data_IF_935663137234
#
_entry.id   IF_935663137234
#
_cell.length_a   1.000
_cell.length_b   1.000
_cell.length_c   1.000
_cell.angle_alpha   90.00
_cell.angle_beta   90.00
_cell.angle_gamma   90.00
#
_symmetry.space_group_name_H-M   'P 1'
#
loop_
_entity.id
_entity.type
_entity.pdbx_description
1 polymer ?
#
# COMPACT_ATOMS: atom_id res chain seq x y z
N UNK A 1 -13.98 3.46 -3.21
CA UNK A 1 -12.95 3.59 -4.44
C UNK A 1 -11.78 3.39 -3.74
N UNK A 2 -10.46 3.27 -4.51
CA UNK A 2 -9.32 3.63 -3.98
C UNK A 2 -8.11 4.51 -4.89
N UNK A 3 -8.33 5.48 -3.97
CA UNK A 3 -7.11 6.40 -4.30
C UNK A 3 -5.76 6.79 -4.01
N UNK A 4 -4.79 6.70 -5.44
CA UNK A 4 -2.94 6.88 -5.62
C UNK A 4 -2.92 7.73 -5.34
N UNK A 5 -2.00 8.45 -4.46
CA UNK A 5 -1.51 10.25 -3.60
C UNK A 5 0.20 9.55 -4.19
N UNK A 6 0.65 10.32 -5.14
CA UNK A 6 2.74 10.36 -5.20
C UNK A 6 2.80 11.62 -4.43
N UNK A 7 4.23 11.60 -3.65
CA UNK A 7 3.93 12.00 -2.38
C UNK A 7 5.50 12.90 -3.03
N UNK A 8 6.49 12.29 -4.05
CA UNK A 8 7.40 12.44 -4.83
C UNK A 8 7.02 12.53 -6.73
N UNK A 9 8.00 12.28 -7.40
CA UNK A 9 7.68 12.35 -8.92
C UNK A 9 7.57 11.03 -9.22
N UNK A 10 7.16 10.51 -9.90
CA UNK A 10 6.70 9.43 -10.51
C UNK A 10 6.37 8.99 -11.68
N UNK A 11 6.88 8.13 -12.38
CA UNK A 11 6.43 7.94 -14.17
C UNK A 11 4.58 7.43 -14.34
N UNK A 12 4.25 8.39 -15.11
CA UNK A 12 3.07 8.23 -14.88
C UNK A 12 2.39 6.77 -15.64
N UNK A 13 3.23 6.05 -16.70
CA UNK A 13 2.69 4.95 -17.04
C UNK A 13 3.00 4.00 -15.70
N UNK A 14 4.14 3.82 -14.58
CA UNK A 14 4.35 2.80 -13.78
C UNK A 14 2.90 3.37 -12.59
N UNK A 15 2.60 4.54 -12.30
CA UNK A 15 1.44 4.64 -11.37
C UNK A 15 0.18 4.59 -11.96
N UNK A 16 0.16 4.50 -13.80
CA UNK A 16 -1.20 3.90 -14.24
C UNK A 16 -1.53 2.36 -14.03
N UNK A 17 -0.11 1.68 -14.14
CA UNK A 17 0.01 0.15 -13.73
C UNK A 17 -0.51 -0.02 -12.88
N UNK A 18 0.25 0.53 -11.71
CA UNK A 18 -0.64 0.49 -10.13
C UNK A 18 -1.99 0.56 -9.86
N UNK A 19 -2.22 1.64 -10.79
CA UNK A 19 -3.88 1.63 -10.41
C UNK A 19 -4.45 0.39 -10.77
N UNK A 20 -4.17 -0.35 -12.96
CA UNK A 20 -4.64 -1.09 -12.94
C UNK A 20 -4.58 -2.28 -12.18
N UNK A 21 -3.34 -2.50 -11.37
CA UNK A 21 -3.23 -3.58 -10.80
C UNK A 21 -4.15 -4.08 -9.39
N UNK A 22 -4.30 -2.55 -9.20
CA UNK A 22 -4.91 -2.84 -7.60
C UNK A 22 -6.63 -2.45 -7.92
N UNK A 23 -6.50 -2.38 -9.08
CA UNK A 23 -8.64 -2.33 -9.74
C UNK A 23 -8.58 -4.07 -10.09
N UNK A 24 -7.67 -4.50 -10.89
CA UNK A 24 -8.02 -6.10 -11.06
C UNK A 24 -7.64 -6.75 -9.67
N UNK A 25 -7.08 -6.53 -8.65
CA UNK A 25 -7.09 -7.23 -7.14
C UNK A 25 -8.59 -7.09 -6.63
N UNK A 26 -9.22 -5.70 -6.37
CA UNK A 26 -9.81 -5.14 -5.60
C UNK A 26 -11.15 -5.28 -6.13
N UNK A 27 -11.63 -4.93 -7.64
CA UNK A 27 -12.80 -5.15 -8.17
C UNK A 27 -13.53 -3.57 -8.08
N UNK A 28 -12.60 -2.87 -7.72
CA UNK A 28 -13.04 -1.42 -7.08
C UNK A 28 -12.41 -0.45 -7.81
N UNK A 29 -12.81 0.94 -8.18
CA UNK A 29 -12.11 1.58 -9.11
C UNK A 29 -11.03 2.03 -8.43
N UNK A 30 -10.03 2.58 -9.14
CA UNK A 30 -8.29 2.62 -8.94
C UNK A 30 -8.16 3.80 -9.65
N UNK A 31 -7.75 5.19 -9.04
CA UNK A 31 -7.00 6.22 -9.89
C UNK A 31 -6.34 7.14 -9.30
N UNK A 32 -5.21 7.73 -10.16
CA UNK A 32 -4.52 8.44 -9.75
C UNK A 32 -4.98 9.95 -9.29
N UNK A 33 -5.20 10.29 -7.86
CA UNK A 33 -5.72 11.14 -7.49
C UNK A 33 -4.71 12.64 -7.34
N UNK A 34 -3.12 12.57 -7.75
CA UNK A 34 -2.22 13.50 -8.11
C UNK A 34 -1.41 13.51 -6.94
N UNK A 35 -0.41 14.83 -6.78
CA UNK A 35 0.70 14.53 -6.22
C UNK A 35 0.45 15.42 -5.25
N UNK A 36 1.20 15.11 -3.86
CA UNK A 36 1.07 16.19 -2.72
C UNK A 36 2.52 16.36 -1.77
N UNK A 37 2.53 16.95 -1.14
CA UNK A 37 4.46 17.24 -0.51
C UNK A 37 3.83 16.55 0.73
N UNK A 38 4.78 16.10 1.05
CA UNK A 38 5.67 15.87 2.34
C UNK A 38 5.11 16.44 3.29
N UNK A 39 4.17 16.80 4.91
CA UNK A 39 4.41 17.80 5.72
C UNK A 39 5.57 18.60 6.51
N UNK A 40 5.60 19.69 6.09
CA UNK A 40 6.91 20.24 6.98
C UNK A 40 7.33 19.96 8.33
N UNK A 41 8.32 19.53 8.58
CA UNK A 41 9.29 19.75 9.62
C UNK A 41 8.94 17.65 9.94
N UNK A 42 8.53 17.09 8.86
CA UNK A 42 8.76 15.81 8.47
C UNK A 42 10.58 15.33 7.91
N UNK A 43 11.31 15.08 8.30
CA UNK A 43 12.97 14.23 7.41
C UNK A 43 12.71 12.66 7.50
N UNK A 44 13.67 12.87 6.49
CA UNK A 44 14.06 11.29 6.08
C UNK A 44 14.52 10.58 7.25
N UNK A 45 14.51 9.44 7.87
CA UNK A 45 13.93 8.33 6.75
C UNK A 45 12.03 9.07 7.45
N UNK A 46 11.31 8.80 6.62
CA UNK A 46 9.63 9.07 7.34
C UNK A 46 8.97 8.47 8.32
N UNK A 47 8.44 8.89 9.35
CA UNK A 47 7.82 7.76 10.21
C UNK A 47 6.34 7.77 9.33
N UNK A 48 6.12 6.70 8.90
CA UNK A 48 4.96 6.18 8.46
C UNK A 48 3.63 6.43 8.88
N UNK A 49 3.31 6.60 10.28
CA UNK A 49 2.31 6.90 10.66
C UNK A 49 1.80 8.04 11.56
N UNK A 50 3.00 8.69 11.37
CA UNK A 50 2.76 9.96 11.71
C UNK A 50 2.46 10.67 10.26
N UNK A 51 3.13 10.96 9.45
CA UNK A 51 2.59 10.99 8.32
C UNK A 51 1.20 10.81 7.36
N UNK A 52 0.77 9.80 7.71
CA UNK A 52 -0.92 9.17 7.36
C UNK A 52 -1.57 10.02 8.07
N UNK A 53 -1.29 10.29 9.43
CA UNK A 53 -2.34 11.28 10.33
C UNK A 53 -2.21 13.32 10.43
N UNK A 54 -1.05 13.04 9.57
CA UNK A 54 -0.48 14.70 9.25
C UNK A 54 -1.09 15.18 7.62
N UNK A 55 -1.02 14.20 7.37
CA UNK A 55 -1.95 14.63 5.66
C UNK A 55 -2.98 14.83 5.67
N UNK A 56 -3.33 16.27 5.09
CA UNK A 56 -4.59 16.50 5.14
C UNK A 56 -5.06 16.97 4.10
N UNK A 57 -6.12 17.46 3.42
CA UNK A 57 -6.73 17.72 1.97
C UNK A 57 -6.60 16.56 0.83
N UNK A 58 -6.82 15.57 1.85
CA UNK A 58 -7.19 14.55 0.46
C UNK A 58 -8.48 14.16 -0.15
N UNK A 59 -8.75 14.26 -1.07
CA UNK A 59 -10.00 14.91 -1.47
C UNK A 59 -10.46 13.00 -1.88
N UNK A 60 -11.10 12.77 -1.00
CA UNK A 60 -11.40 11.10 -0.59
C UNK A 60 -13.10 10.99 0.29
N UNK A 61 -13.69 10.37 0.01
CA UNK A 61 -14.96 10.48 0.57
C UNK A 61 -14.36 8.91 1.95
N UNK A 62 -15.54 8.92 2.44
CA UNK A 62 -15.83 8.53 3.40
C UNK A 62 -14.76 6.55 3.56
N UNK A 63 -15.69 6.22 2.27
CA UNK A 63 -15.52 4.79 1.87
C UNK A 63 -14.29 4.49 0.72
N UNK A 64 -13.73 6.05 0.53
CA UNK A 64 -12.45 5.50 -0.11
C UNK A 64 -11.33 4.97 0.67
N UNK A 65 -10.16 4.39 -0.10
CA UNK A 65 -8.76 3.68 0.49
C UNK A 65 -8.07 4.88 -0.02
N UNK A 66 -7.00 5.02 0.83
CA UNK A 66 -5.81 5.73 0.05
C UNK A 66 -4.47 5.05 0.22
N UNK A 67 -4.17 5.35 -0.87
CA UNK A 67 -2.14 4.71 -0.73
C UNK A 67 -2.03 5.82 -1.55
N UNK A 68 -0.76 6.26 -0.63
CA UNK A 68 0.08 6.94 -0.42
C UNK A 68 1.75 6.04 -1.36
N UNK A 69 2.68 6.89 -2.06
CA UNK A 69 3.41 6.14 -2.63
C UNK A 69 4.76 7.28 -2.51
N UNK A 70 5.82 6.96 -2.16
CA UNK A 70 6.70 7.65 -2.09
C UNK A 70 8.07 7.25 -2.31
N UNK A 71 9.38 8.03 -2.80
CA UNK A 71 10.71 7.01 -2.88
C UNK A 71 11.60 7.27 -2.04
N UNK A 72 11.04 7.91 -0.87
CA UNK A 72 11.89 8.17 0.43
C UNK A 72 12.19 6.84 1.47
N UNK A 73 13.11 6.79 2.08
CA UNK A 73 13.05 5.69 2.95
C UNK A 73 11.83 5.89 4.48
N UNK A 74 10.92 5.17 4.23
CA UNK A 74 10.19 5.01 5.92
C UNK A 74 11.09 4.46 6.82
N UNK A 75 10.99 5.10 8.27
CA UNK A 75 11.29 4.52 9.46
C UNK A 75 10.79 3.45 9.88
N UNK A 76 12.06 2.54 10.30
CA UNK A 76 12.28 1.07 10.84
C UNK A 76 10.46 1.24 11.91
N UNK A 77 10.09 0.34 12.22
CA UNK A 77 9.23 0.10 13.15
C UNK A 77 9.05 -0.49 14.60
N UNK A 78 9.26 0.42 15.63
CA UNK A 78 9.65 -0.75 16.93
C UNK A 78 8.83 -1.81 17.19
N UNK A 79 9.33 -2.97 17.35
CA UNK A 79 8.39 -3.96 17.85
C UNK A 79 8.76 -4.54 19.19
N UNK A 80 8.04 -5.93 20.23
CA UNK A 80 8.27 -6.16 21.54
C UNK A 80 9.50 -6.69 21.03
N UNK A 81 10.15 -7.08 19.47
CA UNK A 81 11.12 -7.73 19.32
C UNK A 81 12.22 -7.35 19.04
N UNK A 82 12.02 -5.97 18.59
CA UNK A 82 13.31 -5.21 18.38
C UNK A 82 12.99 -4.08 16.83
N UNK A 83 13.83 -3.86 15.84
CA UNK A 83 13.36 -3.01 14.33
C UNK A 83 13.14 -3.81 13.62
N UNK A 84 12.04 -3.42 12.93
CA UNK A 84 11.38 -3.89 11.50
C UNK A 84 11.61 -2.98 10.56
N UNK A 85 11.90 -3.35 9.46
CA UNK A 85 11.89 -2.67 8.50
C UNK A 85 10.42 -2.49 7.83
N UNK A 86 10.36 -1.74 6.88
CA UNK A 86 9.05 -0.78 6.81
C UNK A 86 9.06 -0.57 4.78
N UNK A 87 8.49 -1.58 4.32
CA UNK A 87 8.24 -1.29 3.23
C UNK A 87 6.88 -0.77 2.73
N UNK A 88 5.89 -0.44 3.64
CA UNK A 88 4.77 -0.16 3.72
C UNK A 88 4.48 0.19 4.95
N UNK A 89 2.89 0.92 5.36
CA UNK A 89 1.87 0.74 6.08
C UNK A 89 1.20 0.75 6.16
N UNK A 90 0.33 0.69 6.91
CA UNK A 90 -1.52 0.44 7.07
C UNK A 90 -2.00 0.88 8.07
N UNK A 91 -2.75 1.78 8.17
CA UNK A 91 -3.84 1.97 9.16
C UNK A 91 -5.03 1.18 9.24
N UNK A 92 -4.73 -0.47 9.96
CA UNK A 92 -5.60 -1.22 9.77
C UNK A 92 -6.91 -1.52 10.01
N UNK A 93 -8.02 -1.97 9.00
CA UNK A 93 -9.31 -1.32 8.89
C UNK A 93 -9.65 0.55 9.14
N UNK A 94 -8.53 0.92 8.82
CA UNK A 94 -9.11 2.68 8.30
C UNK A 94 -9.34 2.69 6.72
N UNK A 95 -8.81 3.68 6.51
CA UNK A 95 -8.78 4.62 5.51
C UNK A 95 -7.16 4.60 4.66
N UNK A 96 -6.16 4.79 5.08
CA UNK A 96 -5.19 5.44 4.48
C UNK A 96 -3.91 4.29 5.10
N UNK A 97 -2.83 4.15 3.67
CA UNK A 97 -2.13 3.15 3.58
C UNK A 97 -0.99 3.91 3.11
N UNK A 98 0.23 3.34 3.04
CA UNK A 98 1.48 4.28 2.66
C UNK A 98 2.45 3.09 2.07
N UNK A 99 3.26 3.28 0.97
CA UNK A 99 4.54 2.04 0.62
C UNK A 99 5.44 3.14 0.04
N UNK A 100 6.58 2.89 0.21
CA UNK A 100 8.08 3.36 -0.06
C UNK A 100 8.82 2.31 -1.90
N UNK A 101 8.99 3.54 -2.29
CA UNK A 101 9.84 2.13 -3.22
C UNK A 101 11.42 2.56 -3.48
N UNK A 102 11.59 2.89 -2.09
CA UNK A 102 13.24 3.12 -1.66
C UNK A 102 13.97 1.94 -1.81
N UNK A 103 14.90 1.92 -1.94
CA UNK A 103 16.09 -0.06 -2.29
C UNK A 103 15.28 0.03 -4.05
N UNK A 104 14.85 -0.01 -4.15
CA UNK A 104 14.26 0.19 -5.81
C UNK A 104 15.04 1.00 -6.49
N UNK A 105 15.75 0.82 -7.56
CA UNK A 105 16.24 1.84 -8.92
C UNK A 105 15.79 1.80 -9.75
N UNK A 106 15.32 0.62 -9.80
CA UNK A 106 14.27 1.02 -11.19
C UNK A 106 12.77 0.61 -11.04
N UNK A 107 11.77 0.94 -11.08
CA UNK A 107 10.49 0.80 -11.06
C UNK A 107 9.76 -0.14 -11.90
N UNK A 108 10.05 -0.08 -13.04
CA UNK A 108 9.37 -1.00 -14.27
C UNK A 108 10.72 -2.69 -14.20
N UNK A 109 11.82 -2.97 -13.71
CA UNK A 109 11.96 -3.90 -13.10
C UNK A 109 11.48 -4.44 -11.63
N UNK A 110 11.12 -3.63 -10.54
CA UNK A 110 10.86 -4.17 -9.58
C UNK A 110 9.57 -3.72 -9.53
N UNK A 111 8.44 -3.87 -10.65
CA UNK A 111 6.82 -3.12 -10.24
C UNK A 111 6.19 -4.26 -9.46
N UNK A 112 6.90 -5.74 -9.67
CA UNK A 112 6.29 -6.67 -8.92
C UNK A 112 6.26 -6.88 -7.32
N UNK A 113 7.76 -6.78 -6.54
CA UNK A 113 7.41 -6.36 -5.07
C UNK A 113 6.72 -4.92 -4.62
N UNK A 114 6.71 -4.67 -5.73
CA UNK A 114 6.03 -3.04 -4.63
C UNK A 114 4.73 -2.86 -5.16
N UNK A 115 4.02 -3.68 -6.02
CA UNK A 115 2.80 -3.63 -6.34
C UNK A 115 2.36 -4.92 -5.52
N UNK A 116 2.95 -6.15 -4.75
CA UNK A 116 3.02 -6.67 -4.13
C UNK A 116 2.39 -6.01 -2.33
N UNK A 117 3.35 -5.20 -2.24
CA UNK A 117 3.17 -4.41 -0.93
C UNK A 117 1.93 -3.11 -1.07
N UNK A 118 2.25 -2.87 -2.25
CA UNK A 118 0.88 -1.92 -2.62
C UNK A 118 -0.51 -2.71 -1.88
N UNK A 119 -0.57 -4.14 -2.56
CA UNK A 119 -2.06 -4.87 -2.46
C UNK A 119 -1.95 -5.25 -1.00
N UNK A 120 -1.18 -5.58 -0.49
CA UNK A 120 -0.69 -5.73 1.22
C UNK A 120 -1.57 -4.68 1.55
N UNK A 121 -0.84 -3.28 1.40
CA UNK A 121 -1.27 -2.59 2.00
C UNK A 121 -2.43 -2.12 2.27
N UNK A 122 -3.16 -2.19 1.13
CA UNK A 122 -4.12 -1.58 0.54
C UNK A 122 -5.38 -2.84 1.48
N UNK A 123 -4.93 -4.27 0.93
CA UNK A 123 -5.69 -5.42 2.12
C UNK A 123 -5.74 -4.87 3.62
N UNK A 124 -4.72 -4.39 4.13
CA UNK A 124 -4.77 -4.23 5.50
C UNK A 124 -6.28 -3.32 5.73
N UNK A 125 -5.99 -2.42 5.29
CA UNK A 125 -6.95 -1.64 4.82
C UNK A 125 -9.02 -1.99 5.32
N UNK A 126 -8.44 -3.18 4.59
CA UNK A 126 -9.76 -3.80 4.03
C UNK A 126 -10.12 -5.26 5.74
N UNK A 127 -9.45 -4.94 6.32
CA UNK A 127 -9.07 -5.87 7.42
C UNK A 127 -8.71 -7.67 7.36
N UNK A 128 -7.55 -7.23 6.37
CA UNK A 128 -7.15 -8.82 6.04
C UNK A 128 -5.99 -8.71 6.73
N UNK A 129 -5.45 -9.91 7.23
CA UNK A 129 -4.41 -10.00 8.57
C UNK A 129 -3.67 -11.00 7.24
N UNK A 130 -2.20 -11.23 7.53
CA UNK A 130 -1.26 -11.95 6.81
C UNK A 130 -1.52 -13.36 6.51
N UNK A 131 -1.22 -13.90 5.58
CA UNK A 131 -1.62 -15.12 4.96
C UNK A 131 -0.56 -15.88 4.77
N UNK A 132 -0.61 -17.25 5.12
CA UNK A 132 0.57 -18.09 5.15
C UNK A 132 0.90 -18.53 3.90
N UNK A 133 0.01 -18.09 2.16
CA UNK A 133 0.70 -18.49 1.31
C UNK A 133 1.68 -17.99 0.13
N UNK A 134 2.64 -18.19 0.37
CA UNK A 134 3.69 -17.38 -0.54
C UNK A 134 3.55 -16.73 -1.41
N UNK A 135 2.36 -17.34 -2.42
CA UNK A 135 1.92 -16.82 -3.56
C UNK A 135 0.97 -15.22 -3.46
N UNK A 136 0.07 -15.47 -2.35
CA UNK A 136 -0.49 -14.44 -1.91
C UNK A 136 0.27 -12.80 -1.33
N UNK A 137 -0.24 -11.55 -1.92
CA UNK A 137 0.40 -10.49 -1.48
C UNK A 137 0.25 -10.58 0.09
N UNK A 138 -1.01 -10.68 0.97
CA UNK A 138 -1.17 -11.07 1.77
C UNK A 138 0.37 -11.39 2.74
N UNK A 139 0.85 -12.17 2.09
CA UNK A 139 1.96 -12.93 2.62
C UNK A 139 3.48 -12.17 3.40
N UNK A 140 3.79 -12.52 4.44
CA UNK A 140 4.33 -11.07 5.35
C UNK A 140 5.85 -11.14 4.43
N UNK A 141 6.16 -9.36 4.31
CA UNK A 141 7.12 -9.34 3.80
C UNK A 141 8.33 -9.19 3.80
N UNK A 142 8.36 -9.91 5.83
CA UNK A 142 10.22 -9.99 6.04
C UNK A 142 10.82 -11.46 5.27
N UNK A 143 9.77 -12.17 5.12
CA UNK A 143 10.00 -13.46 4.42
C UNK A 143 10.96 -13.41 3.19
N UNK A 144 11.78 -14.54 2.97
CA UNK A 144 12.63 -14.33 2.38
C UNK A 144 12.11 -15.26 0.48
N UNK A 145 10.70 -15.60 0.59
CA UNK A 145 10.01 -15.93 -0.75
C UNK A 145 8.78 -14.59 -0.57
N UNK A 146 8.91 -13.56 0.03
CA UNK A 146 7.88 -12.28 -0.35
C UNK A 146 8.09 -11.49 -1.69
N UNK A 147 9.06 -11.50 -2.22
CA UNK A 147 9.39 -11.30 -3.69
C UNK A 147 9.02 -12.09 -4.44
N UNK A 148 9.09 -13.23 -4.44
CA UNK A 148 8.87 -14.33 -6.01
C UNK A 148 7.57 -14.23 -6.23
N UNK A 149 6.70 -14.50 -5.47
CA UNK A 149 5.11 -14.58 -5.06
C UNK A 149 4.66 -12.88 -6.65
N UNK A 150 3.40 -13.50 -6.62
CA UNK A 150 2.63 -12.19 -7.64
C UNK A 150 1.88 -11.21 -7.16
N UNK A 151 1.75 -10.29 -7.63
CA UNK A 151 0.75 -9.35 -7.15
C UNK A 151 -1.18 -9.33 -7.51
N UNK A 152 -1.25 -10.58 -6.24
CA UNK A 152 -2.51 -11.51 -6.19
C UNK A 152 -3.49 -11.36 -4.70
N UNK A 153 -3.99 -12.17 -4.52
CA UNK A 153 -4.74 -12.55 -3.65
C UNK A 153 -5.20 -14.22 -3.75
N UNK A 154 -5.16 -15.01 -2.80
CA UNK A 154 -5.19 -16.33 -2.88
C UNK A 154 -6.48 -16.36 -2.62
N UNK A 155 -7.37 -17.10 -3.44
CA UNK A 155 -8.90 -17.32 -3.03
C UNK A 155 -9.46 -17.05 -1.80
N UNK A 156 -8.77 -17.21 -0.69
CA UNK A 156 -9.24 -16.81 0.70
C UNK A 156 -9.38 -15.37 0.98
N UNK A 157 -8.27 -14.83 0.98
CA UNK A 157 -8.48 -13.62 1.12
C UNK A 157 -8.65 -12.34 0.06
N UNK A 158 -8.77 -13.04 -1.25
CA UNK A 158 -9.85 -12.68 -2.03
C UNK A 158 -11.47 -12.42 -1.91
N UNK A 159 -11.69 -13.97 -1.34
CA UNK A 159 -13.35 -13.86 -0.75
C UNK A 159 -13.51 -13.12 0.37
N UNK A 160 -12.37 -12.82 1.15
CA UNK A 160 -12.60 -12.00 2.59
C UNK A 160 -12.52 -10.56 2.46
N UNK A 161 -11.65 -10.04 1.27
CA UNK A 161 -11.48 -8.61 0.98
C UNK A 161 -12.49 -8.31 0.28
N UNK A 162 -13.55 -9.10 -0.97
CA UNK A 162 -14.80 -9.47 -1.17
C UNK A 162 -15.90 -9.22 -0.49
N UNK A 163 -15.79 -9.87 0.28
CA UNK A 163 -16.90 -9.72 1.86
C UNK A 163 -16.93 -8.22 2.45
N UNK A 164 -15.67 -7.83 2.84
CA UNK A 164 -15.66 -6.56 3.60
C UNK A 164 -16.30 -5.11 2.18
N UNK A 165 -15.73 -5.27 0.89
CA UNK A 165 -16.11 -4.27 -0.04
C UNK A 165 -17.30 -4.57 -0.14
N UNK A 166 -18.29 -5.46 0.05
CA UNK A 166 -19.86 -5.71 -0.01
C UNK A 166 -20.44 -4.70 1.05
N UNK A 167 -19.81 -4.85 2.39
CA UNK A 167 -20.21 -5.28 3.54
C UNK A 167 -20.04 -2.98 3.54
N UNK A 168 -19.57 -2.61 3.25
CA UNK A 168 -18.68 -1.32 2.45
C UNK A 168 -19.60 -0.53 1.98
N UNK A 169 -20.75 -0.99 0.98
CA UNK A 169 -21.19 -0.42 0.37
C UNK A 169 -23.08 -0.45 0.77
N UNK A 170 -23.00 -1.31 1.63
CA UNK A 170 -24.22 -0.95 2.36
C UNK A 170 -24.57 -0.30 3.26
#
# INVERSE_FOLDING_TARGET
MIRVVTLDSFDEKQIAKLCQTLYTAFGVGSEHSGQKEVPAGMSDPLDAEKLLTEMKNIRAYEDDKVLFITSRKLKERELAGGKAPTPGFAQYNKSRAIISTHGFKDLETSFKPVARNALQQIGHLWGLHHCLDPRCSMYPPWTPSFSSGEATFCTFCRDKSEQKLRLAKS
#
